data_IF_055840011844
#
_entry.id   IF_055840011844
#
_cell.length_a   1.000
_cell.length_b   1.000
_cell.length_c   1.000
_cell.angle_alpha   90.00
_cell.angle_beta   90.00
_cell.angle_gamma   90.00
#
_symmetry.space_group_name_H-M   'P 1'
#
loop_
_entity.id
_entity.type
_entity.pdbx_description
1 polymer ?
#
# COMPACT_ATOMS: atom_id res chain seq x y z
N UNK A 1 -69.92 -29.27 -11.89
CA UNK A 1 -68.60 -29.74 -12.82
C UNK A 1 -68.38 -28.51 -13.84
N UNK A 2 -68.27 -27.00 -13.14
CA UNK A 2 -68.03 -26.43 -13.86
C UNK A 2 -66.77 -25.88 -14.94
N UNK A 3 -66.44 -26.25 -16.40
CA UNK A 3 -65.38 -26.18 -17.23
C UNK A 3 -65.38 -25.01 -17.28
N UNK A 4 -63.74 -24.60 -17.05
CA UNK A 4 -63.24 -22.94 -17.31
C UNK A 4 -62.96 -22.91 -18.47
N UNK A 5 -63.42 -21.39 -18.98
CA UNK A 5 -63.52 -20.99 -20.28
C UNK A 5 -62.21 -21.16 -21.14
N UNK A 6 -61.55 -21.13 -22.17
CA UNK A 6 -60.66 -20.85 -23.15
C UNK A 6 -59.69 -19.59 -22.37
N UNK A 7 -60.17 -18.38 -22.51
CA UNK A 7 -59.97 -17.02 -21.64
C UNK A 7 -59.20 -17.37 -19.88
N UNK A 8 -59.40 -18.01 -19.14
CA UNK A 8 -59.34 -18.14 -18.05
C UNK A 8 -57.55 -19.59 -17.98
N UNK A 9 -57.72 -20.39 -19.27
CA UNK A 9 -56.52 -20.89 -19.12
C UNK A 9 -55.31 -20.31 -19.62
N UNK A 10 -55.99 -19.14 -20.61
CA UNK A 10 -54.79 -18.60 -21.32
C UNK A 10 -54.32 -17.55 -20.05
N UNK A 11 -55.15 -16.98 -18.99
CA UNK A 11 -54.58 -16.28 -18.10
C UNK A 11 -53.45 -16.96 -17.09
N UNK A 12 -54.13 -18.23 -16.49
CA UNK A 12 -53.31 -18.76 -15.73
C UNK A 12 -52.02 -19.53 -16.56
N UNK A 13 -51.83 -19.36 -17.75
CA UNK A 13 -50.86 -19.61 -18.22
C UNK A 13 -50.13 -18.41 -18.93
N UNK A 14 -50.86 -17.55 -18.79
CA UNK A 14 -49.85 -15.79 -18.63
C UNK A 14 -49.05 -15.39 -16.93
N UNK A 15 -49.82 -16.11 -16.02
CA UNK A 15 -49.47 -15.79 -14.16
C UNK A 15 -48.30 -16.63 -14.09
N UNK A 16 -48.24 -18.14 -14.91
CA UNK A 16 -46.86 -18.35 -14.23
C UNK A 16 -45.42 -18.68 -15.22
N UNK A 17 -45.79 -18.26 -16.68
CA UNK A 17 -44.71 -17.33 -17.61
C UNK A 17 -43.88 -16.45 -16.96
N UNK A 18 -44.80 -15.25 -16.03
CA UNK A 18 -44.77 -14.34 -15.57
C UNK A 18 -43.36 -14.47 -14.49
N UNK A 19 -44.21 -15.65 -13.50
CA UNK A 19 -43.36 -15.72 -12.09
C UNK A 19 -42.23 -16.57 -12.36
N UNK A 20 -41.98 -17.02 -13.84
CA UNK A 20 -40.33 -17.90 -13.99
C UNK A 20 -39.53 -16.62 -14.14
N UNK A 21 -39.82 -15.44 -14.95
CA UNK A 21 -39.02 -14.33 -14.99
C UNK A 21 -37.78 -13.65 -13.95
N UNK A 22 -38.68 -13.67 -13.10
CA UNK A 22 -38.29 -13.21 -11.29
C UNK A 22 -37.27 -13.73 -10.91
N UNK A 23 -37.44 -15.19 -11.31
CA UNK A 23 -36.67 -15.74 -10.08
C UNK A 23 -34.95 -16.20 -10.55
N UNK A 24 -34.52 -15.90 -11.63
CA UNK A 24 -33.39 -15.65 -12.30
C UNK A 24 -32.10 -14.42 -11.74
N UNK A 25 -32.44 -14.17 -11.27
CA UNK A 25 -31.75 -13.02 -9.94
C UNK A 25 -31.21 -13.00 -9.31
N UNK A 26 -31.33 -13.99 -8.09
CA UNK A 26 -31.05 -14.36 -7.03
C UNK A 26 -29.02 -15.14 -7.30
N UNK A 27 -28.23 -14.49 -7.98
CA UNK A 27 -26.97 -15.40 -7.70
C UNK A 27 -26.59 -15.83 -6.28
N UNK A 28 -27.06 -16.89 -5.82
CA UNK A 28 -26.53 -17.31 -4.73
C UNK A 28 -24.86 -17.13 -4.65
N UNK A 29 -24.89 -16.05 -3.56
CA UNK A 29 -23.28 -15.53 -3.52
C UNK A 29 -22.89 -16.90 -2.75
N UNK A 30 -21.72 -17.45 -3.89
CA UNK A 30 -21.23 -18.38 -3.10
C UNK A 30 -20.06 -18.49 -1.74
N UNK A 31 -19.67 -19.56 -1.29
CA UNK A 31 -19.13 -19.35 0.35
C UNK A 31 -17.80 -18.60 0.07
N UNK A 32 -17.75 -17.53 0.60
CA UNK A 32 -16.47 -16.43 0.28
C UNK A 32 -15.07 -17.65 0.74
N UNK A 33 -14.17 -16.98 -0.12
CA UNK A 33 -13.38 -17.92 0.62
C UNK A 33 -12.01 -16.76 1.30
N UNK A 34 -11.09 -17.60 2.26
CA UNK A 34 -10.65 -16.78 2.98
C UNK A 34 -9.37 -16.29 2.11
N UNK A 35 -8.90 -15.38 2.31
CA UNK A 35 -7.62 -14.53 1.84
C UNK A 35 -7.11 -13.80 2.86
N UNK A 36 -5.74 -14.32 3.03
CA UNK A 36 -4.89 -13.71 4.31
C UNK A 36 -4.33 -12.80 3.87
N UNK A 37 -4.01 -11.71 4.53
CA UNK A 37 -3.48 -10.41 4.09
C UNK A 37 -2.78 -9.75 4.76
N UNK A 38 -1.52 -9.56 5.40
CA UNK A 38 -0.86 -9.17 6.39
C UNK A 38 -0.34 -7.65 6.00
N UNK A 39 -0.71 -6.65 6.40
CA UNK A 39 -0.13 -5.37 6.70
C UNK A 39 1.33 -5.28 7.52
N UNK A 40 2.32 -4.28 7.15
CA UNK A 40 3.16 -4.04 7.46
C UNK A 40 3.19 -3.49 8.95
N UNK A 41 1.94 -2.26 8.39
CA UNK A 41 1.46 -1.30 9.55
C UNK A 41 0.29 -1.03 9.41
N UNK A 42 -0.16 -0.29 10.41
CA UNK A 42 -1.60 0.54 9.88
C UNK A 42 -1.09 2.15 9.64
N UNK A 43 -0.97 2.33 7.86
CA UNK A 43 -0.74 3.58 7.71
C UNK A 43 -1.75 3.97 6.04
N UNK A 44 -1.43 4.89 5.61
CA UNK A 44 -1.95 5.41 4.18
C UNK A 44 -1.28 4.56 3.61
N UNK A 45 -0.18 4.26 3.37
CA UNK A 45 0.49 3.19 2.58
C UNK A 45 0.11 1.90 2.09
N UNK A 46 -1.12 1.69 3.28
CA UNK A 46 -1.81 0.57 3.12
C UNK A 46 -3.25 0.72 1.89
N UNK A 47 -3.58 2.01 1.73
CA UNK A 47 -4.75 2.60 1.32
C UNK A 47 -5.69 1.81 0.53
N UNK A 48 -4.72 0.53 -0.29
CA UNK A 48 -5.62 -0.03 -1.48
C UNK A 48 -6.01 -1.15 -0.97
N UNK A 49 -5.65 -1.55 -0.02
CA UNK A 49 -6.10 -3.02 0.53
C UNK A 49 -7.47 -2.39 1.49
N UNK A 50 -7.19 -1.11 2.07
CA UNK A 50 -8.22 -0.45 3.08
C UNK A 50 -9.24 -0.36 1.98
N UNK A 51 -9.43 0.38 1.01
CA UNK A 51 -10.32 0.44 0.09
C UNK A 51 -11.17 -0.97 -0.75
N UNK A 52 -10.06 -1.70 -1.07
CA UNK A 52 -10.41 -3.33 -1.18
C UNK A 52 -11.58 -3.82 -0.77
N UNK A 53 -11.12 -3.55 0.56
CA UNK A 53 -11.59 -4.28 1.45
C UNK A 53 -13.22 -3.58 2.10
N UNK A 54 -13.54 -2.33 2.37
CA UNK A 54 -13.95 -1.76 2.97
C UNK A 54 -15.55 -1.34 2.21
N UNK A 55 -14.49 -1.06 1.11
CA UNK A 55 -15.57 -0.96 -0.61
C UNK A 55 -16.52 -2.14 -1.21
N UNK A 56 -16.22 -3.33 -0.46
CA UNK A 56 -16.67 -5.00 -1.00
C UNK A 56 -16.05 -5.30 -2.55
N UNK A 57 -14.83 -5.21 -2.30
CA UNK A 57 -14.28 -4.85 -3.87
C UNK A 57 -13.25 -6.36 -3.72
N UNK A 58 -13.21 -7.05 -2.54
CA UNK A 58 -12.43 -8.48 -2.07
C UNK A 58 -14.03 -9.60 -2.17
N UNK A 59 -14.79 -8.93 -1.74
CA UNK A 59 -16.27 -9.85 -1.47
C UNK A 59 -17.13 -10.00 -3.09
N UNK A 60 -16.63 -9.13 -4.13
CA UNK A 60 -17.14 -8.85 -5.26
C UNK A 60 -16.39 -10.09 -6.37
N UNK A 61 -15.07 -10.58 -5.81
CA UNK A 61 -13.98 -11.49 -6.33
C UNK A 61 -14.11 -12.55 -5.60
N UNK A 62 -15.44 -12.39 -4.69
CA UNK A 62 -15.42 -14.26 -3.94
C UNK A 62 -14.65 -14.23 -2.23
N UNK A 63 -13.62 -13.50 -1.55
CA UNK A 63 -13.22 -13.49 -1.04
C UNK A 63 -13.81 -12.29 0.51
N UNK A 64 -13.56 -13.42 1.63
CA UNK A 64 -13.26 -13.11 2.63
C UNK A 64 -12.38 -12.58 3.37
N UNK A 65 -11.86 -11.00 3.24
CA UNK A 65 -10.06 -10.89 3.62
C UNK A 65 -9.94 -10.74 4.81
N UNK A 66 -9.31 -11.07 5.25
CA UNK A 66 -8.30 -11.43 6.36
C UNK A 66 -7.40 -10.63 6.18
N UNK A 67 -7.55 -9.29 7.25
CA UNK A 67 -6.22 -8.33 7.31
C UNK A 67 -5.81 -8.38 8.70
N UNK A 68 -4.22 -8.78 8.58
CA UNK A 68 -3.84 -8.49 10.15
C UNK A 68 -2.43 -7.97 10.12
N UNK A 69 -2.18 -7.16 10.89
CA UNK A 69 -0.77 -6.53 11.32
C UNK A 69 0.52 -7.54 11.42
N UNK A 70 1.16 -7.86 10.89
CA UNK A 70 3.09 -8.52 11.07
C UNK A 70 4.20 -8.53 10.77
N UNK A 71 4.74 -8.21 11.85
CA UNK A 71 6.04 -7.75 12.17
C UNK A 71 6.91 -8.52 10.56
N UNK A 72 7.81 -8.12 9.64
CA UNK A 72 8.27 -8.96 8.76
C UNK A 72 8.43 -10.30 8.96
N UNK A 73 9.51 -10.47 9.66
CA UNK A 73 9.91 -11.78 9.65
C UNK A 73 8.56 -12.91 10.25
N UNK A 74 7.81 -12.42 10.60
CA UNK A 74 6.37 -13.56 11.08
C UNK A 74 6.31 -13.30 9.82
N UNK A 75 5.61 -12.23 9.12
CA UNK A 75 5.07 -12.41 7.61
C UNK A 75 5.92 -13.02 6.73
N UNK A 76 7.19 -13.06 6.31
CA UNK A 76 8.21 -13.67 5.50
C UNK A 76 7.80 -15.02 5.60
N UNK A 77 7.65 -15.75 7.31
CA UNK A 77 7.57 -16.94 7.52
C UNK A 77 6.43 -18.12 7.20
N UNK A 78 5.49 -16.63 6.94
CA UNK A 78 4.18 -17.04 7.00
C UNK A 78 3.64 -17.32 5.71
N UNK A 79 3.94 -16.21 4.87
CA UNK A 79 4.25 -16.67 3.28
C UNK A 79 4.63 -17.87 3.01
N UNK A 80 5.95 -18.04 3.52
CA UNK A 80 6.92 -19.89 3.01
C UNK A 80 6.10 -20.52 3.37
N UNK A 81 5.35 -20.51 4.54
CA UNK A 81 4.50 -21.61 5.21
C UNK A 81 3.40 -21.76 4.22
N UNK A 82 2.58 -21.18 3.46
CA UNK A 82 1.52 -20.72 2.84
C UNK A 82 0.44 -20.25 3.70
N UNK A 83 0.48 -20.11 4.68
CA UNK A 83 -0.32 -19.20 5.70
C UNK A 83 -1.12 -17.65 5.16
N UNK A 84 0.08 -17.48 4.68
CA UNK A 84 -0.27 -15.82 4.28
C UNK A 84 -0.35 -15.70 2.64
N UNK A 85 -0.94 -15.23 2.01
CA UNK A 85 -1.63 -15.20 0.42
C UNK A 85 -0.69 -14.34 -0.14
N UNK A 86 -0.68 -13.02 1.24
CA UNK A 86 -0.17 -11.46 0.49
C UNK A 86 0.73 -10.69 2.00
N UNK A 87 2.17 -10.07 1.34
CA UNK A 87 2.27 -9.39 2.43
C UNK A 87 2.90 -7.78 2.03
N UNK A 88 2.18 -6.78 2.50
CA UNK A 88 2.22 -5.45 1.89
C UNK A 88 3.53 -4.86 1.63
N UNK A 89 4.59 -4.94 2.49
CA UNK A 89 5.63 -4.64 3.00
C UNK A 89 7.16 -5.28 1.51
N UNK A 90 6.45 -4.52 0.50
CA UNK A 90 7.18 -4.85 -0.89
C UNK A 90 8.65 -5.13 -0.39
N UNK A 91 9.19 -3.75 0.14
CA UNK A 91 10.65 -3.32 0.08
C UNK A 91 11.41 -5.14 1.15
N UNK A 92 10.80 -5.15 2.26
CA UNK A 92 11.13 -6.15 2.62
C UNK A 92 11.20 -7.97 2.04
N UNK A 93 10.10 -8.07 1.29
CA UNK A 93 9.71 -8.96 0.24
C UNK A 93 11.00 -8.84 -0.85
N UNK A 94 11.47 -7.82 -1.80
CA UNK A 94 12.84 -7.36 -2.28
C UNK A 94 13.74 -7.81 -1.45
N UNK A 95 13.87 -7.34 -0.15
CA UNK A 95 15.19 -7.74 0.08
C UNK A 95 15.47 -9.12 0.84
N UNK A 96 14.12 -9.39 0.82
CA UNK A 96 14.12 -11.35 1.02
C UNK A 96 14.31 -12.02 -0.18
N UNK A 97 14.33 -11.44 -1.46
CA UNK A 97 14.48 -12.38 -2.43
C UNK A 97 16.00 -12.45 -2.49
N UNK A 98 16.51 -11.15 -2.70
CA UNK A 98 17.84 -10.58 -3.12
C UNK A 98 18.52 -11.73 -1.97
N UNK A 99 18.31 -12.22 -1.29
CA UNK A 99 19.04 -12.92 0.39
C UNK A 99 18.46 -14.39 -0.60
N UNK A 100 17.79 -14.64 -1.47
CA UNK A 100 17.75 -16.37 -1.92
C UNK A 100 16.39 -16.52 -1.59
N UNK A 101 15.48 -15.83 -0.51
CA UNK A 101 14.56 -16.59 -0.39
C UNK A 101 13.21 -16.33 -1.19
N UNK A 102 12.78 -17.79 -1.47
CA UNK A 102 11.73 -17.83 -2.86
C UNK A 102 10.45 -17.01 -2.80
N UNK A 103 10.05 -16.08 -2.72
CA UNK A 103 8.84 -14.70 -2.28
C UNK A 103 9.61 -13.73 -3.44
N UNK A 104 8.60 -12.94 -4.18
CA UNK A 104 8.73 -12.16 -5.18
C UNK A 104 7.47 -10.98 -4.94
N UNK A 105 7.92 -9.88 -5.30
CA UNK A 105 6.84 -8.59 -5.38
C UNK A 105 5.89 -9.09 -6.57
N UNK A 106 4.51 -8.82 -6.63
CA UNK A 106 3.53 -9.64 -7.54
C UNK A 106 3.03 -8.12 -8.01
N UNK A 107 2.56 -7.07 -7.31
CA UNK A 107 2.30 -5.96 -7.60
C UNK A 107 2.91 -4.86 -6.69
N UNK A 108 2.99 -3.50 -6.92
CA UNK A 108 3.46 -2.69 -6.48
C UNK A 108 2.43 -1.60 -7.07
N UNK A 109 1.36 -0.98 -5.21
CA UNK A 109 0.55 0.52 -5.44
C UNK A 109 0.78 1.46 -4.74
N UNK A 110 1.91 1.82 -4.55
CA UNK A 110 2.32 3.04 -4.36
C UNK A 110 3.82 3.20 -4.55
N UNK A 111 4.02 3.99 -5.73
CA UNK A 111 5.38 4.37 -6.30
C UNK A 111 6.15 5.86 -5.68
N UNK A 112 5.33 6.21 -4.72
CA UNK A 112 6.55 7.05 -3.83
C UNK A 112 6.21 7.28 -2.16
N UNK A 113 7.46 7.29 -1.16
CA UNK A 113 7.39 6.79 -0.05
C UNK A 113 6.96 7.88 0.65
N UNK A 114 5.82 7.55 1.90
CA UNK A 114 5.23 8.30 2.65
C UNK A 114 5.89 8.88 3.69
N UNK A 115 6.66 10.01 3.39
CA UNK A 115 7.76 10.97 4.45
C UNK A 115 8.12 12.17 4.60
N UNK A 116 8.11 12.64 5.39
CA UNK A 116 8.21 14.31 5.22
C UNK A 116 9.15 14.94 6.69
N UNK A 117 10.31 15.46 6.16
CA UNK A 117 11.42 16.22 6.96
C UNK A 117 10.25 17.42 7.48
N UNK A 118 10.00 17.16 8.84
CA UNK A 118 9.39 18.07 9.52
C UNK A 118 9.85 18.81 10.63
N UNK A 119 10.01 20.15 10.95
CA UNK A 119 10.84 21.16 11.95
C UNK A 119 10.27 21.65 12.78
N UNK A 120 10.90 22.09 14.06
CA UNK A 120 10.46 23.31 14.66
C UNK A 120 9.85 24.52 14.08
N UNK A 121 9.54 25.65 14.80
CA UNK A 121 9.39 26.64 14.18
C UNK A 121 10.26 27.27 13.67
N UNK A 122 11.23 26.93 14.03
CA UNK A 122 12.69 28.24 14.15
C UNK A 122 13.33 27.88 12.52
N UNK A 123 13.17 26.60 12.10
CA UNK A 123 13.68 25.88 11.17
C UNK A 123 12.75 26.16 10.31
N UNK A 124 13.23 27.06 9.48
CA UNK A 124 12.14 26.89 7.99
C UNK A 124 12.76 26.80 6.75
N UNK A 125 14.12 26.05 6.23
CA UNK A 125 14.72 25.68 5.44
C UNK A 125 15.55 25.02 4.98
N UNK A 126 15.74 23.67 4.60
CA UNK A 126 16.70 22.51 4.47
C UNK A 126 17.64 23.15 4.74
N UNK A 127 18.46 23.78 4.21
CA UNK A 127 19.78 24.23 4.46
C UNK A 127 20.08 25.07 5.84
N UNK A 128 19.37 25.00 6.93
CA UNK A 128 19.44 25.15 8.47
C UNK A 128 19.47 23.40 8.89
N UNK A 129 19.48 22.71 8.23
CA UNK A 129 19.51 21.48 8.85
C UNK A 129 21.43 20.94 8.83
N UNK A 130 22.33 20.93 8.48
CA UNK A 130 23.74 21.50 8.70
C UNK A 130 23.63 21.57 10.03
N UNK A 131 24.53 20.45 10.66
CA UNK A 131 24.71 20.04 12.07
C UNK A 131 23.76 19.79 12.88
N UNK A 132 22.86 19.62 12.47
CA UNK A 132 21.17 19.47 13.29
C UNK A 132 21.38 18.00 13.40
N UNK A 133 20.54 17.43 14.60
CA UNK A 133 19.98 16.03 15.10
C UNK A 133 18.45 15.75 14.76
N UNK A 134 18.63 15.05 13.62
CA UNK A 134 17.22 14.37 13.02
C UNK A 134 16.76 13.01 13.35
N UNK A 135 15.72 13.49 13.83
CA UNK A 135 15.00 11.89 14.78
C UNK A 135 14.51 10.93 13.15
N UNK A 136 15.77 9.93 13.14
CA UNK A 136 15.13 9.09 12.08
C UNK A 136 14.59 7.36 12.90
N UNK A 137 14.63 6.42 12.65
CA UNK A 137 14.40 5.30 12.41
C UNK A 137 15.83 4.02 12.82
N UNK A 138 15.79 2.55 12.54
CA UNK A 138 16.85 1.56 12.27
C UNK A 138 18.02 2.31 11.14
N UNK A 139 18.83 2.23 10.93
CA UNK A 139 19.87 2.72 10.36
C UNK A 139 19.94 2.48 8.89
N UNK A 140 19.63 0.99 8.98
CA UNK A 140 19.12 0.30 7.61
C UNK A 140 17.40 0.50 6.88
N UNK A 141 16.82 1.02 8.14
CA UNK A 141 15.16 1.01 7.70
C UNK A 141 14.57 2.07 6.56
N UNK A 142 13.83 2.08 5.87
CA UNK A 142 13.49 2.34 4.83
C UNK A 142 13.74 4.19 4.98
N UNK A 143 13.01 4.56 6.59
CA UNK A 143 12.84 6.09 7.04
C UNK A 143 14.51 6.49 6.46
N UNK A 144 15.58 6.00 7.23
CA UNK A 144 16.79 6.74 7.04
C UNK A 144 16.95 6.60 5.56
N UNK A 145 17.19 5.83 5.23
CA UNK A 145 17.37 5.34 3.43
C UNK A 145 16.78 6.44 2.98
N UNK A 146 15.21 6.61 2.92
CA UNK A 146 14.61 7.54 2.12
C UNK A 146 15.48 9.12 2.68
N UNK A 147 14.97 9.36 4.21
CA UNK A 147 15.86 10.95 4.35
C UNK A 147 17.51 11.05 3.84
N UNK A 148 18.17 10.28 3.84
CA UNK A 148 19.57 10.66 3.44
C UNK A 148 19.40 10.62 1.66
N UNK A 149 19.08 9.91 0.86
CA UNK A 149 18.77 9.88 -0.47
C UNK A 149 18.25 11.37 -0.19
N UNK A 150 17.20 11.95 0.36
CA UNK A 150 16.79 13.36 0.25
C UNK A 150 17.54 14.58 0.46
N UNK A 151 18.05 14.43 1.77
CA UNK A 151 19.34 15.45 1.59
C UNK A 151 21.03 15.26 0.53
N UNK A 152 20.99 13.92 0.12
CA UNK A 152 22.20 13.58 -0.64
C UNK A 152 21.43 14.85 -1.87
N UNK A 153 20.60 14.29 -2.23
CA UNK A 153 20.00 15.24 -3.61
C UNK A 153 19.94 16.52 -3.37
N UNK A 154 19.88 17.22 -2.24
CA UNK A 154 19.88 18.31 -1.52
C UNK A 154 21.33 19.05 -1.24
N UNK A 155 22.68 17.95 -1.93
CA UNK A 155 23.86 18.08 -1.35
C UNK A 155 24.49 18.57 -0.35
N UNK A 156 23.58 17.20 0.47
CA UNK A 156 24.41 16.99 1.50
C UNK A 156 25.32 16.33 2.09
N UNK A 157 26.15 15.79 2.64
CA UNK A 157 27.02 14.90 2.86
C UNK A 157 26.81 14.18 4.09
N UNK A 158 26.78 12.54 4.55
CA UNK A 158 26.72 12.43 5.80
C UNK A 158 26.75 13.13 6.88
N UNK A 159 28.24 13.49 6.94
CA UNK A 159 28.70 14.21 8.52
C UNK A 159 27.99 15.59 8.10
N UNK A 160 27.25 15.89 7.45
CA UNK A 160 26.45 17.51 7.44
C UNK A 160 25.48 17.07 8.33
N UNK A 161 25.22 16.37 8.90
CA UNK A 161 23.60 16.19 10.18
C UNK A 161 24.19 14.82 10.73
N UNK A 162 23.63 14.76 12.42
CA UNK A 162 23.01 13.07 12.63
C UNK A 162 22.00 12.80 12.87
N UNK A 163 21.49 11.28 12.36
CA UNK A 163 20.69 10.70 12.09
C UNK A 163 20.26 9.94 13.90
N UNK A 164 19.77 10.16 14.72
CA UNK A 164 19.04 9.11 15.98
C UNK A 164 17.95 8.33 15.48
N UNK A 165 17.95 6.73 16.47
CA UNK A 165 16.59 6.27 16.70
C UNK A 165 15.75 6.86 17.43
N UNK A 166 14.86 7.45 17.03
CA UNK A 166 13.61 8.11 17.95
C UNK A 166 12.60 7.18 17.94
N UNK A 167 12.74 6.53 16.72
CA UNK A 167 11.64 5.15 16.74
C UNK A 167 10.29 5.63 16.47
N UNK A 168 9.41 5.10 16.86
CA UNK A 168 8.04 5.66 17.30
C UNK A 168 7.63 6.98 18.03
N UNK A 169 8.00 7.06 18.67
CA UNK A 169 8.31 8.69 19.44
C UNK A 169 9.03 9.60 18.38
N UNK A 170 9.30 9.72 17.13
CA UNK A 170 9.17 11.17 16.51
C UNK A 170 8.70 11.96 16.50
N UNK A 171 7.71 11.80 16.65
CA UNK A 171 6.19 12.94 16.72
C UNK A 171 6.26 13.66 17.84
N UNK A 172 6.58 12.55 19.16
CA UNK A 172 6.98 13.58 20.08
C UNK A 172 7.95 13.91 20.61
N UNK A 173 9.01 13.31 20.32
CA UNK A 173 10.19 14.26 20.92
C UNK A 173 10.10 15.23 19.74
N UNK A 174 9.74 15.54 18.93
CA UNK A 174 9.64 16.91 18.13
C UNK A 174 8.80 17.73 18.98
N UNK A 175 7.63 17.44 19.12
CA UNK A 175 6.98 18.25 20.16
C UNK A 175 7.28 18.56 21.13
N UNK A 176 8.21 17.98 22.43
CA UNK A 176 8.61 18.45 22.89
C UNK A 176 9.97 19.09 23.13
N UNK A 177 10.53 19.63 21.89
CA UNK A 177 11.41 20.22 21.92
C UNK A 177 13.10 18.82 21.63
N UNK A 178 12.74 18.57 21.97
CA UNK A 178 13.72 16.91 22.90
C UNK A 178 14.40 16.85 21.15
N UNK A 179 14.20 16.53 19.92
CA UNK A 179 14.60 17.04 18.85
C UNK A 179 14.33 18.12 18.20
N UNK A 180 14.95 18.83 16.56
CA UNK A 180 14.31 19.96 16.31
C UNK A 180 13.82 19.78 14.89
N UNK A 181 14.42 18.41 14.74
CA UNK A 181 13.94 17.88 12.69
C UNK A 181 13.45 16.16 13.40
N UNK A 182 12.76 15.76 12.53
CA UNK A 182 11.97 14.20 12.73
C UNK A 182 11.46 14.02 11.08
N UNK A 183 11.52 12.66 10.51
CA UNK A 183 11.21 12.17 9.46
C UNK A 183 9.65 11.40 10.23
N UNK A 184 8.65 12.11 9.08
CA UNK A 184 7.29 11.35 9.74
C UNK A 184 6.06 11.18 8.44
N UNK A 185 4.91 10.47 9.06
CA UNK A 185 4.83 10.03 8.01
C UNK A 185 3.18 10.93 7.61
N UNK A 186 2.56 11.30 6.89
CA UNK A 186 1.77 12.23 6.28
C UNK A 186 0.68 11.95 7.60
N UNK A 187 0.22 11.14 7.69
CA UNK A 187 -0.43 11.50 9.41
C UNK A 187 0.19 12.19 10.61
N UNK A 188 1.02 11.49 10.85
CA UNK A 188 2.35 12.37 11.99
C UNK A 188 2.18 13.79 11.42
N UNK A 189 2.81 14.18 10.33
CA UNK A 189 2.91 15.33 9.26
C UNK A 189 2.06 16.64 10.11
N UNK A 190 0.61 15.74 9.10
CA UNK A 190 -0.87 16.83 9.12
C UNK A 190 -1.11 16.75 10.75
N UNK A 191 -0.73 16.41 11.93
CA UNK A 191 -0.91 16.12 13.20
C UNK A 191 0.19 17.76 13.32
N UNK A 192 1.25 17.75 13.10
CA UNK A 192 2.53 18.44 13.52
C UNK A 192 2.43 19.75 12.69
N UNK A 193 2.02 20.08 11.58
CA UNK A 193 1.30 20.97 11.00
C UNK A 193 0.53 22.08 11.85
N UNK A 194 -0.28 21.62 12.03
CA UNK A 194 -1.42 21.92 13.23
C UNK A 194 -0.83 22.56 13.97
N UNK A 195 -0.06 22.30 14.78
CA UNK A 195 0.73 22.94 16.15
C UNK A 195 2.07 23.73 15.86
N UNK A 196 1.96 24.08 14.33
CA UNK A 196 2.96 25.28 14.13
C UNK A 196 4.40 24.59 13.44
N UNK A 197 4.59 23.47 13.07
CA UNK A 197 5.52 23.10 12.78
C UNK A 197 5.70 22.55 11.23
N UNK A 198 7.28 23.35 10.68
CA UNK A 198 7.14 23.22 9.36
C UNK A 198 7.39 22.01 8.57
N UNK A 199 6.76 21.91 7.29
CA UNK A 199 7.74 20.87 6.49
C UNK A 199 8.19 21.18 5.82
N UNK A 200 9.62 20.72 5.24
CA UNK A 200 11.36 21.42 4.82
C UNK A 200 11.23 20.22 3.37
N UNK A 201 10.52 19.38 3.23
CA UNK A 201 10.65 18.64 2.35
C UNK A 201 10.02 17.31 2.02
N UNK A 202 9.29 17.03 1.14
CA UNK A 202 8.48 15.57 1.16
C UNK A 202 9.03 14.53 0.26
N UNK A 203 9.10 13.34 1.11
CA UNK A 203 10.06 12.46 -0.28
C UNK A 203 9.06 11.79 -1.28
N UNK A 204 7.84 12.08 -1.53
CA UNK A 204 7.08 11.78 -2.18
C UNK A 204 6.69 12.89 -3.47
N UNK A 205 7.48 13.99 -3.24
CA UNK A 205 7.53 15.22 -4.19
C UNK A 205 9.19 14.99 -5.15
N UNK A 206 9.85 14.44 -4.39
CA UNK A 206 11.20 14.16 -4.83
C UNK A 206 11.78 13.08 -5.51
N UNK A 207 11.06 11.74 -4.53
CA UNK A 207 11.53 10.69 -5.15
C UNK A 207 10.29 9.52 -5.61
N UNK A 208 10.81 8.63 -6.53
CA UNK A 208 9.93 7.59 -6.78
C UNK A 208 10.93 6.05 -6.43
N UNK A 209 10.27 5.26 -5.44
CA UNK A 209 10.25 4.49 -4.38
C UNK A 209 9.15 3.53 -4.80
N UNK A 210 9.44 2.57 -5.04
CA UNK A 210 8.03 1.49 -4.43
C UNK A 210 7.91 1.23 -3.03
N UNK A 211 6.95 1.44 -2.35
CA UNK A 211 6.75 1.53 -1.03
C UNK A 211 5.39 0.68 -0.22
N UNK A 212 4.35 0.41 -1.18
CA UNK A 212 3.73 -1.01 -0.88
C UNK A 212 3.11 -1.43 -2.06
N UNK A 213 2.43 -2.47 -2.04
CA UNK A 213 2.10 -3.22 -2.67
C UNK A 213 1.36 -4.91 -2.24
N UNK A 214 2.12 -5.94 -3.15
CA UNK A 214 1.72 -7.66 -2.65
C UNK A 214 2.76 -8.16 -2.87
N UNK A 215 3.25 -8.78 -2.08
CA UNK A 215 4.42 -9.69 -1.88
C UNK A 215 4.15 -10.66 -1.77
N UNK A 216 4.61 -11.92 -2.79
CA UNK A 216 3.86 -13.37 -2.22
C UNK A 216 5.29 -14.23 -2.32
N UNK A 217 4.73 -15.49 -2.08
CA UNK A 217 5.90 -16.84 -2.30
C UNK A 217 5.48 -17.40 -3.68
N UNK A 218 7.39 -17.86 -4.11
CA UNK A 218 6.66 -18.10 -5.50
C UNK A 218 5.88 -19.29 -5.66
N UNK A 219 5.96 -20.37 -4.85
CA UNK A 219 4.96 -21.67 -4.44
C UNK A 219 3.56 -21.23 -4.51
N UNK A 220 3.09 -20.37 -3.49
CA UNK A 220 1.94 -19.79 -3.74
C UNK A 220 1.58 -19.86 -5.41
N UNK A 221 2.54 -18.41 -5.85
CA UNK A 221 2.13 -17.97 -7.18
C UNK A 221 2.15 -18.88 -8.16
N UNK A 222 2.66 -20.08 -8.14
CA UNK A 222 2.47 -21.23 -9.07
C UNK A 222 1.29 -21.97 -8.93
N UNK A 223 1.11 -22.34 -7.57
CA UNK A 223 0.27 -23.43 -7.59
C UNK A 223 -0.97 -23.28 -7.02
N UNK A 224 -1.44 -21.78 -6.14
CA UNK A 224 -2.39 -21.28 -5.98
C UNK A 224 -2.98 -19.90 -7.04
N UNK A 225 -2.85 -20.18 -8.75
CA UNK A 225 -2.63 -19.27 -9.45
C UNK A 225 -3.69 -18.50 -9.67
N UNK A 226 -4.91 -19.80 -10.03
CA UNK A 226 -6.40 -19.25 -9.96
C UNK A 226 -7.17 -18.84 -8.97
N UNK A 227 -6.50 -19.05 -7.48
CA UNK A 227 -6.88 -18.17 -6.38
C UNK A 227 -6.27 -17.05 -6.35
N UNK A 228 -5.39 -16.95 -6.46
CA UNK A 228 -4.63 -15.50 -6.45
C UNK A 228 -4.51 -14.25 -7.24
N UNK A 229 -5.33 -14.87 -8.72
CA UNK A 229 -5.34 -13.90 -9.94
C UNK A 229 -6.36 -12.68 -9.74
N UNK A 230 -7.78 -13.13 -8.89
CA UNK A 230 -8.92 -12.02 -8.81
C UNK A 230 -8.52 -11.57 -7.77
N UNK A 231 -7.88 -12.32 -6.41
CA UNK A 231 -7.20 -10.68 -5.24
C UNK A 231 -5.89 -9.92 -5.99
N UNK A 232 -5.48 -9.98 -6.57
CA UNK A 232 -4.91 -9.14 -7.51
C UNK A 232 -5.43 -8.50 -8.18
N UNK A 233 -6.43 -8.64 -9.21
CA UNK A 233 -7.47 -7.55 -9.71
C UNK A 233 -8.13 -6.96 -8.67
N UNK A 234 -8.47 -7.53 -7.58
CA UNK A 234 -9.42 -6.31 -6.64
C UNK A 234 -8.79 -5.61 -6.05
N UNK A 235 -6.92 -5.83 -5.95
CA UNK A 235 -6.11 -4.20 -5.63
C UNK A 235 -5.55 -3.59 -6.64
N UNK A 236 -5.83 -4.27 -7.75
CA UNK A 236 -5.28 -3.40 -8.78
C UNK A 236 -7.17 -2.17 -9.01
N UNK A 237 -7.94 -2.78 -8.94
CA UNK A 237 -9.28 -1.96 -9.23
C UNK A 237 -9.20 -0.82 -7.92
N UNK A 238 -9.06 -1.28 -6.40
CA UNK A 238 -8.60 -0.10 -5.65
C UNK A 238 -7.97 0.57 -6.35
N UNK A 239 -6.66 0.31 -6.56
CA UNK A 239 -5.73 1.39 -6.80
C UNK A 239 -6.34 2.62 -7.52
N UNK A 240 -7.31 1.92 -9.21
CA UNK A 240 -7.75 2.99 -10.19
C UNK A 240 -8.65 3.62 -9.04
N UNK A 241 -9.82 3.43 -8.49
CA UNK A 241 -10.89 4.01 -7.54
C UNK A 241 -9.65 5.28 -6.69
N UNK A 242 -9.04 4.97 -6.05
CA UNK A 242 -7.64 5.67 -5.05
C UNK A 242 -7.91 6.85 -5.84
N UNK A 243 -7.00 6.39 -7.39
CA UNK A 243 -6.48 7.24 -8.25
C UNK A 243 -7.38 8.84 -8.24
N UNK A 244 -8.37 8.09 -8.81
CA UNK A 244 -10.11 8.92 -9.29
C UNK A 244 -10.85 9.20 -8.85
N UNK A 245 -10.94 8.66 -7.66
CA UNK A 245 -12.67 9.11 -6.95
C UNK A 245 -11.74 9.23 -5.38
N UNK A 246 -11.33 10.30 -5.24
CA UNK A 246 -11.02 11.10 -3.68
C UNK A 246 -11.91 11.09 -3.03
N UNK A 247 -13.53 11.10 -3.49
CA UNK A 247 -15.10 11.02 -2.79
C UNK A 247 -15.41 9.82 -1.57
N UNK A 248 -14.97 8.66 -2.46
CA UNK A 248 -14.62 7.51 -1.77
C UNK A 248 -13.80 7.05 -0.97
N UNK A 249 -12.46 7.35 -1.43
CA UNK A 249 -11.10 7.11 -0.57
C UNK A 249 -10.97 7.74 0.61
N UNK A 250 -11.61 9.43 0.71
CA UNK A 250 -11.45 9.65 1.85
C UNK A 250 -12.31 8.94 3.13
N UNK A 251 -13.52 9.04 2.87
CA UNK A 251 -14.40 8.14 4.09
C UNK A 251 -13.40 7.04 4.68
N UNK A 252 -12.58 6.14 3.56
CA UNK A 252 -12.27 5.03 3.77
C UNK A 252 -10.78 5.45 5.08
N UNK A 253 -9.96 6.25 4.33
CA UNK A 253 -9.06 7.22 5.18
C UNK A 253 -9.25 7.64 6.48
N UNK A 254 -10.75 8.37 6.66
CA UNK A 254 -11.30 8.72 8.16
C UNK A 254 -11.80 7.50 8.90
N UNK A 255 -12.01 6.53 8.64
CA UNK A 255 -12.60 5.42 9.31
C UNK A 255 -11.28 4.24 9.87
N UNK A 256 -10.16 4.46 9.00
CA UNK A 256 -9.35 3.57 8.97
C UNK A 256 -7.78 4.02 9.78
N UNK A 257 -7.80 5.34 9.80
CA UNK A 257 -6.62 5.80 10.05
C UNK A 257 -7.11 6.72 11.64
N UNK A 258 -8.44 6.93 11.63
CA UNK A 258 -9.41 7.53 13.09
C UNK A 258 -9.42 9.54 12.33
N UNK A 259 -9.24 9.63 11.24
CA UNK A 259 -8.94 11.03 10.79
C UNK A 259 -10.08 12.10 10.95
N UNK A 260 -9.79 13.47 11.35
CA UNK A 260 -10.82 14.37 10.88
C UNK A 260 -11.18 14.52 9.05
N UNK A 261 -11.82 14.86 8.52
CA UNK A 261 -12.10 15.13 7.09
C UNK A 261 -10.73 15.74 6.11
N UNK A 262 -10.61 16.83 6.96
CA UNK A 262 -9.84 17.21 6.35
C UNK A 262 -8.13 16.91 6.49
N UNK A 263 -7.92 16.06 7.69
CA UNK A 263 -6.64 15.04 7.20
C UNK A 263 -6.68 14.47 6.65
N UNK A 264 -7.34 13.73 6.89
CA UNK A 264 -8.03 12.44 5.38
C UNK A 264 -7.36 13.19 4.15
N UNK A 265 -8.47 14.46 3.54
CA UNK A 265 -8.00 14.92 2.41
C UNK A 265 -6.32 15.70 2.39
N UNK A 266 -5.79 15.74 3.25
CA UNK A 266 -4.62 16.35 3.43
C UNK A 266 -3.63 14.90 2.84
N UNK A 267 -3.75 13.92 3.71
CA UNK A 267 -3.00 12.94 3.10
C UNK A 267 -3.39 12.25 2.40
N UNK A 268 -4.70 12.29 1.55
CA UNK A 268 -5.04 11.73 0.24
C UNK A 268 -3.85 12.43 -1.00
N UNK A 269 -4.18 14.01 -0.83
CA UNK A 269 -3.68 14.40 -1.42
C UNK A 269 -2.14 14.57 -1.59
N UNK A 270 -1.48 14.37 -0.34
CA UNK A 270 -0.20 14.34 -0.58
C UNK A 270 0.87 13.14 -1.08
N UNK A 271 -0.14 11.99 -1.07
CA UNK A 271 0.02 10.77 -2.02
C UNK A 271 -0.61 10.48 -3.36
N UNK A 272 -1.25 11.21 -3.54
CA UNK A 272 -2.58 11.39 -5.33
C UNK A 272 -1.46 11.09 -6.06
N UNK A 273 -0.66 11.46 -6.34
CA UNK A 273 0.54 11.11 -7.70
C UNK A 273 1.29 9.83 -7.36
N UNK A 274 1.29 9.36 -6.27
CA UNK A 274 2.06 7.69 -6.16
C UNK A 274 1.60 6.34 -6.67
N UNK A 275 0.19 6.63 -6.92
CA UNK A 275 -0.27 5.33 -7.25
C UNK A 275 -0.10 4.88 -8.20
N UNK A 276 0.43 3.48 -8.34
CA UNK A 276 1.01 2.38 -9.22
C UNK A 276 -0.88 2.16 -10.49
N UNK A 277 -1.15 3.01 -11.41
CA UNK A 277 -2.47 2.13 -11.99
C UNK A 277 -2.32 1.47 -12.36
N UNK A 278 -1.24 0.88 -13.43
CA UNK A 278 -0.85 -1.07 -13.54
C UNK A 278 -0.43 -1.51 -12.75
N UNK A 279 -0.14 -1.22 -11.83
CA UNK A 279 0.17 -2.12 -10.47
C UNK A 279 1.89 -2.55 -10.50
N UNK A 280 2.62 -1.81 -11.55
CA UNK A 280 3.50 -1.98 -11.52
C UNK A 280 4.80 -0.52 -11.06
N UNK A 281 6.18 -0.54 -10.77
CA UNK A 281 7.27 0.58 -10.29
C UNK A 281 7.68 1.14 -11.62
N UNK A 282 7.47 2.42 -11.46
CA UNK A 282 7.86 2.83 -12.34
C UNK A 282 9.50 2.81 -13.13
N UNK A 283 10.01 2.71 -14.23
CA UNK A 283 11.21 2.88 -14.20
C UNK A 283 12.48 3.61 -13.20
N UNK A 284 11.97 5.21 -13.03
CA UNK A 284 12.91 5.07 -12.36
C UNK A 284 12.74 5.45 -10.73
N UNK A 285 11.43 4.84 -10.17
CA UNK A 285 11.54 4.11 -9.04
C UNK A 285 12.24 2.84 -8.76
N UNK A 286 12.24 1.81 -9.77
CA UNK A 286 12.73 0.53 -9.94
C UNK A 286 14.29 0.49 -9.76
N UNK A 287 15.17 1.75 -10.92
CA UNK A 287 16.07 2.29 -11.04
C UNK A 287 16.97 2.53 -9.48
N UNK A 288 15.65 3.61 -8.57
CA UNK A 288 16.61 3.68 -7.59
C UNK A 288 16.24 2.83 -6.40
N UNK A 289 15.45 1.90 -6.51
CA UNK A 289 15.14 0.64 -5.48
C UNK A 289 16.58 -0.02 -5.73
N UNK A 290 17.18 -0.74 -7.12
CA UNK A 290 18.12 -1.46 -7.28
C UNK A 290 19.35 -0.76 -6.58
N UNK A 291 19.24 0.92 -7.15
CA UNK A 291 20.92 1.72 -6.39
C UNK A 291 21.01 1.37 -4.75
N UNK A 292 19.70 1.93 -4.53
CA UNK A 292 19.63 1.73 -3.09
C UNK A 292 19.97 0.34 -2.15
N UNK A 293 19.73 -0.63 -2.69
CA UNK A 293 19.51 -2.19 -2.11
C UNK A 293 20.73 -3.00 -2.80
N UNK A 294 21.65 -2.43 -4.05
CA UNK A 294 23.01 -2.65 -3.72
C UNK A 294 23.78 -2.21 -3.00
N UNK A 295 23.60 -0.99 -2.88
CA UNK A 295 24.45 -0.10 -1.71
C UNK A 295 24.24 -0.90 -0.61
N UNK A 296 23.06 -0.84 0.36
CA UNK A 296 22.92 -0.60 1.42
C UNK A 296 22.53 -2.41 2.01
N UNK A 297 22.83 -3.42 0.80
CA UNK A 297 22.98 -4.81 1.35
C UNK A 297 24.43 -5.23 0.83
N UNK A 298 25.76 -4.20 0.07
CA UNK A 298 26.52 -4.55 -0.34
C UNK A 298 26.68 -5.35 -1.40
N UNK A 299 25.42 -5.73 -2.36
CA UNK A 299 25.63 -6.46 -3.63
C UNK A 299 26.93 -5.74 -4.11
N UNK A 300 27.20 -7.36 -4.88
CA UNK A 300 28.34 -7.27 -5.81
C UNK A 300 27.75 -6.50 -7.64
N UNK A 301 26.94 -6.69 -7.72
CA UNK A 301 26.07 -6.65 -9.10
C UNK A 301 24.87 -5.90 -8.33
N UNK A 302 24.29 -4.74 -9.68
CA UNK A 302 23.10 -4.08 -9.73
C UNK A 302 21.81 -5.26 -9.16
N UNK A 303 20.73 -5.58 -8.93
CA UNK A 303 19.88 -6.46 -8.71
C UNK A 303 19.13 -6.35 -10.14
N UNK A 304 18.73 -7.76 -10.83
CA UNK A 304 17.49 -7.68 -11.68
C UNK A 304 16.26 -7.65 -11.54
N UNK A 305 15.40 -7.12 -12.46
CA UNK A 305 14.18 -7.25 -12.23
C UNK A 305 13.06 -8.69 -11.57
N UNK A 306 13.63 -9.53 -12.20
CA UNK A 306 13.07 -10.92 -12.33
C UNK A 306 13.56 -11.56 -10.74
N UNK A 307 14.54 -10.93 -10.25
CA UNK A 307 15.26 -11.22 -8.96
C UNK A 307 14.26 -10.79 -7.74
N UNK A 308 13.70 -10.06 -7.80
CA UNK A 308 12.71 -9.16 -7.03
C UNK A 308 11.11 -9.57 -7.31
N UNK A 309 10.88 -8.94 -8.73
CA UNK A 309 9.21 -8.95 -9.30
C UNK A 309 9.11 -10.33 -10.01
N UNK A 310 7.93 -10.57 -9.84
CA UNK A 310 6.85 -11.49 -10.49
C UNK A 310 5.68 -10.93 -11.15
N UNK A 311 5.42 -10.47 -11.89
CA UNK A 311 4.26 -9.25 -12.58
C UNK A 311 3.32 -10.76 -12.86
N UNK A 312 3.76 -11.89 -13.35
CA UNK A 312 2.76 -13.13 -14.28
C UNK A 312 1.16 -13.08 -14.32
N UNK A 313 0.92 -13.03 -12.79
CA UNK A 313 -0.75 -12.54 -12.30
C UNK A 313 -1.00 -11.34 -12.75
N UNK A 314 -0.40 -10.13 -12.53
CA UNK A 314 -0.70 -9.18 -13.02
C UNK A 314 -1.58 -9.05 -14.31
N UNK A 315 -0.01 -9.38 -15.19
CA UNK A 315 0.10 -9.50 -16.17
C UNK A 315 -1.87 -9.56 -17.36
N UNK A 316 -1.93 -11.41 -16.33
CA UNK A 316 -2.45 -12.02 -17.33
C UNK A 316 -4.36 -11.13 -16.54
N UNK A 317 -4.48 -10.15 -15.51
CA UNK A 317 -5.49 -9.71 -15.60
C UNK A 317 -5.71 -8.37 -15.68
N UNK A 318 -4.46 -7.94 -16.28
CA UNK A 318 -4.66 -6.38 -16.49
C UNK A 318 -4.84 -6.07 -18.28
N UNK A 319 -4.91 -7.61 -18.77
CA UNK A 319 -5.27 -7.86 -20.53
C UNK A 319 -6.15 -7.93 -21.33
N UNK A 320 -7.36 -7.69 -20.26
CA UNK A 320 -8.82 -7.78 -20.20
C UNK A 320 -9.53 -6.82 -20.44
#
# INVERSE_FOLDING_TARGET
>A
MASLTAVQRVLIVAAFLVATVHAAGAQTKGKLQPLHIALANQSVTMTAIYVAKQLGIFENYGYDARVMVLEPRAALAALLAGELDFYTAIGSTARAALRGLPVRVGLVALNRPDFSLVATKDITSIEQLKGKVIGGYTPQGTVNVVLNEMLRRKGFKPDDYKVINAGTARAAALSSGTIQVAVLNSVETVRMVKQGFHVLGRAADELELPQSGLGMSMASAQNRREFLKPAVKAVLEAIQIIAKQKDKTVPVLMKQLALSQDDASYVYDALHNGWALDGKPTAAAMKLEFELDQRDMNLKETPKPEQIYDFSLLDEVGNR
#
